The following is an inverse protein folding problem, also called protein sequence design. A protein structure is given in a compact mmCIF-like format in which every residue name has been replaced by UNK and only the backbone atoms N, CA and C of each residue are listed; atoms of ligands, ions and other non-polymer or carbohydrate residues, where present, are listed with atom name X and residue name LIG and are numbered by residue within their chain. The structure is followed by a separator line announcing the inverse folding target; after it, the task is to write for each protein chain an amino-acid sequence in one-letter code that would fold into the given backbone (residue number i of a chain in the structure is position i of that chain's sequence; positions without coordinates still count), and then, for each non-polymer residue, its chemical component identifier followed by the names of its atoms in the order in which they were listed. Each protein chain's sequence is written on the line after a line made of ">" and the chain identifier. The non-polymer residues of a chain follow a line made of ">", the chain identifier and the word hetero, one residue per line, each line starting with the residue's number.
data_IF_225052428797
#
_entry.id   IF_225052428797
#
_cell.length_a   1.000
_cell.length_b   1.000
_cell.length_c   1.000
_cell.angle_alpha   90.00
_cell.angle_beta   90.00
_cell.angle_gamma   90.00
#
_symmetry.space_group_name_H-M   'P 1'
#
loop_
_entity.id
_entity.type
_entity.pdbx_description
1 polymer ?
#
# COMPACT_ATOMS: atom_id res chain seq x y z
N UNK A 1 -0.39 0.97 14.96
CA UNK A 1 0.81 0.53 14.21
C UNK A 1 1.35 -0.51 14.86
N UNK A 2 1.65 -1.49 13.81
CA UNK A 2 2.53 -2.70 14.18
C UNK A 2 3.71 -2.97 13.83
N UNK A 3 4.62 -3.04 14.64
CA UNK A 3 6.18 -3.48 13.95
C UNK A 3 5.77 -5.27 14.65
N UNK A 4 6.22 -6.13 13.86
CA UNK A 4 7.02 -7.54 14.38
C UNK A 4 8.53 -7.50 13.05
N UNK A 5 9.06 -8.84 13.68
CA UNK A 5 9.69 -9.83 13.54
C UNK A 5 9.08 -10.68 12.81
N UNK A 6 9.43 -11.10 11.05
CA UNK A 6 8.74 -12.08 10.79
C UNK A 6 9.79 -13.17 9.90
N UNK A 7 9.66 -14.68 10.89
CA UNK A 7 11.11 -14.99 10.76
C UNK A 7 11.21 -15.54 9.37
N UNK A 8 10.12 -15.41 8.05
CA UNK A 8 10.04 -15.25 6.88
C UNK A 8 11.60 -14.60 5.95
N UNK A 9 11.89 -13.23 7.07
CA UNK A 9 12.38 -12.71 7.19
C UNK A 9 13.68 -12.89 7.57
N UNK A 10 15.20 -13.07 6.69
CA UNK A 10 16.33 -13.29 7.43
C UNK A 10 17.46 -12.07 7.06
N UNK A 11 17.14 -11.23 7.81
CA UNK A 11 18.22 -9.77 7.68
C UNK A 11 19.60 -10.07 8.03
N UNK A 12 20.48 -9.97 6.75
CA UNK A 12 22.19 -10.10 6.73
C UNK A 12 22.32 -9.42 7.62
N UNK A 13 23.00 -9.06 8.74
CA UNK A 13 23.49 -8.69 10.18
C UNK A 13 24.27 -7.08 9.48
N UNK A 14 24.03 -6.11 10.70
CA UNK A 14 23.55 -6.20 11.77
C UNK A 14 21.59 -6.50 12.06
N UNK A 15 21.26 -7.49 12.46
CA UNK A 15 20.04 -7.69 12.73
C UNK A 15 19.57 -6.55 13.54
N UNK A 16 18.08 -6.32 12.92
CA UNK A 16 17.42 -5.05 13.06
C UNK A 16 16.33 -5.71 14.31
N UNK A 17 15.68 -4.64 15.33
CA UNK A 17 14.90 -5.50 16.28
C UNK A 17 13.17 -5.83 15.98
N UNK A 18 13.22 -5.56 14.34
CA UNK A 18 11.85 -5.91 13.80
C UNK A 18 12.07 -5.44 12.58
N UNK A 19 11.61 -6.50 11.07
CA UNK A 19 11.83 -6.37 10.06
C UNK A 19 10.93 -5.61 9.05
N UNK A 20 9.32 -5.84 9.75
CA UNK A 20 8.54 -5.16 9.17
C UNK A 20 7.44 -4.61 9.51
N UNK A 21 7.00 -3.53 9.65
CA UNK A 21 6.29 -2.28 9.69
C UNK A 21 5.16 -1.69 9.05
N UNK A 22 3.79 -2.23 10.19
CA UNK A 22 2.63 -2.52 9.28
C UNK A 22 1.80 -1.10 9.89
N UNK A 23 1.67 -0.07 9.12
CA UNK A 23 0.82 1.14 9.55
C UNK A 23 -0.94 0.97 8.66
N UNK A 24 -1.78 1.32 9.66
CA UNK A 24 -3.47 1.05 9.50
C UNK A 24 -3.93 2.77 10.11
N UNK A 25 -4.40 3.36 9.12
CA UNK A 25 -5.15 4.24 9.33
C UNK A 25 -6.47 4.31 8.40
N UNK A 26 -7.69 5.44 8.61
CA UNK A 26 -8.68 5.66 7.99
C UNK A 26 -8.36 6.88 7.67
N UNK A 27 -9.59 7.18 6.74
CA UNK A 27 -9.58 8.23 5.91
C UNK A 27 -10.47 8.86 4.90
N UNK A 28 -10.44 10.52 4.35
CA UNK A 28 -11.53 10.11 3.13
C UNK A 28 -11.09 10.13 1.45
N UNK A 29 -11.72 9.54 1.24
CA UNK A 29 -10.92 9.37 -0.75
C UNK A 29 -12.38 10.06 -1.43
N UNK A 30 -11.57 10.53 -2.39
CA UNK A 30 -12.60 11.46 -3.36
C UNK A 30 -13.69 11.97 -2.93
N UNK A 31 -13.59 12.61 -1.43
CA UNK A 31 -14.83 12.77 -0.76
C UNK A 31 -15.49 12.63 0.04
N UNK A 32 -15.22 10.65 -0.04
CA UNK A 32 -16.05 9.90 0.65
C UNK A 32 -15.27 9.24 2.18
N UNK A 33 -15.58 9.21 3.08
CA UNK A 33 -14.85 9.05 4.49
C UNK A 33 -14.59 7.63 4.87
N UNK A 34 -14.63 6.81 5.66
CA UNK A 34 -14.29 5.55 5.88
C UNK A 34 -13.49 4.29 4.89
N UNK A 35 -12.65 5.28 4.14
CA UNK A 35 -11.80 4.20 3.51
C UNK A 35 -10.48 4.28 4.50
N UNK A 36 -9.77 3.16 4.51
CA UNK A 36 -8.98 2.05 5.27
C UNK A 36 -7.43 1.93 4.43
N UNK A 37 -6.60 2.76 4.75
CA UNK A 37 -5.03 2.29 3.83
C UNK A 37 -4.09 1.99 5.16
N UNK A 38 -3.59 1.10 4.04
CA UNK A 38 -2.39 -0.41 5.02
C UNK A 38 -1.29 -0.11 4.24
N UNK A 39 -0.25 0.20 5.23
CA UNK A 39 1.35 0.45 4.23
C UNK A 39 1.75 -0.67 5.27
N UNK A 40 2.63 -1.22 4.72
CA UNK A 40 3.45 -2.55 5.08
C UNK A 40 5.03 -2.15 4.71
N UNK A 41 5.90 -1.78 5.21
CA UNK A 41 7.08 -1.43 4.90
C UNK A 41 7.80 -2.88 5.66
N UNK A 42 9.46 -3.32 4.33
CA UNK A 42 9.65 -4.56 4.82
C UNK A 42 11.40 -4.14 4.98
N UNK A 43 11.81 -4.51 5.97
CA UNK A 43 13.53 -4.07 6.03
C UNK A 43 14.24 -5.77 5.87
N UNK A 44 14.79 -6.27 5.06
CA UNK A 44 15.19 -6.83 4.77
C UNK A 44 17.16 -7.27 5.21
N UNK A 45 17.99 -6.46 5.74
CA UNK A 45 18.76 -5.74 5.94
C UNK A 45 19.76 -5.47 4.95
N UNK A 46 21.38 -4.99 5.44
CA UNK A 46 22.14 -4.29 4.35
C UNK A 46 22.65 -5.52 3.07
N UNK A 47 22.37 -5.22 1.82
CA UNK A 47 22.67 -3.77 1.22
C UNK A 47 21.19 -3.54 1.16
N UNK A 48 19.79 -3.41 1.90
CA UNK A 48 19.04 -3.01 1.03
C UNK A 48 18.19 -3.26 0.16
N UNK A 49 18.60 -4.40 -0.59
CA UNK A 49 18.17 -4.72 -1.83
C UNK A 49 17.00 -5.51 -1.93
N UNK A 50 16.78 -6.07 -0.69
CA UNK A 50 15.48 -6.96 -0.68
C UNK A 50 14.18 -5.86 0.36
N UNK A 51 14.34 -4.52 0.71
CA UNK A 51 13.77 -3.49 1.30
C UNK A 51 12.35 -3.47 0.26
N UNK A 52 11.45 -3.77 1.20
CA UNK A 52 10.28 -2.90 -0.08
C UNK A 52 9.20 -2.42 0.64
N UNK A 53 8.24 -1.46 0.30
CA UNK A 53 7.00 -0.81 0.75
C UNK A 53 5.80 -1.49 -0.52
N UNK A 54 4.81 -1.23 0.43
CA UNK A 54 3.56 -1.69 -0.43
C UNK A 54 2.14 -0.93 0.43
N UNK A 55 1.25 -0.64 -0.54
CA UNK A 55 0.56 0.47 0.18
C UNK A 55 -0.90 -0.27 -0.53
N UNK A 56 -2.06 -0.27 0.56
CA UNK A 56 -3.19 -0.82 0.01
C UNK A 56 -4.26 0.15 0.76
N UNK A 57 -5.35 0.70 -0.68
CA UNK A 57 -6.52 1.31 0.36
C UNK A 57 -7.85 0.57 0.12
N UNK A 58 -8.24 0.33 0.92
CA UNK A 58 -9.97 -0.20 1.11
C UNK A 58 -10.79 0.53 0.83
N UNK A 59 -11.77 0.25 0.50
CA UNK A 59 -13.62 1.28 0.23
C UNK A 59 -13.73 0.83 2.06
N UNK A 60 -15.38 1.80 2.48
CA UNK A 60 -15.79 1.89 3.71
C UNK A 60 -16.07 0.15 4.05
N UNK A 61 -16.31 -0.37 4.83
CA UNK A 61 -16.75 -1.81 5.72
C UNK A 61 -15.45 -2.82 5.99
N UNK A 62 -16.34 -3.51 6.21
CA UNK A 62 -15.01 -4.94 6.71
C UNK A 62 -15.08 -5.40 5.63
N UNK A 63 -13.67 -5.66 5.03
CA UNK A 63 -13.50 -6.28 3.58
C UNK A 63 -13.75 -5.90 2.43
N UNK A 64 -13.94 -4.05 2.20
CA UNK A 64 -14.32 -3.27 1.49
C UNK A 64 -13.38 -3.48 0.52
N UNK A 65 -13.85 -3.43 -1.28
CA UNK A 65 -12.74 -3.48 -1.97
C UNK A 65 -11.38 -2.42 -2.34
N UNK A 66 -10.59 -3.43 -2.97
CA UNK A 66 -9.59 -2.17 -2.83
C UNK A 66 -9.31 -1.35 -4.21
N UNK A 67 -9.58 -0.20 -3.87
CA UNK A 67 -9.57 0.88 -4.99
C UNK A 67 -8.44 1.62 -5.32
N UNK A 68 -7.22 1.54 -4.55
CA UNK A 68 -5.70 2.00 -5.22
C UNK A 68 -4.62 1.02 -4.22
N UNK A 69 -3.50 0.20 -5.25
CA UNK A 69 -2.64 -0.41 -4.40
C UNK A 69 -1.46 0.07 -4.79
N UNK A 70 -0.16 -0.14 -4.64
CA UNK A 70 0.99 -0.32 -4.88
C UNK A 70 1.79 -1.42 -4.84
N UNK A 71 1.80 -2.09 -5.39
CA UNK A 71 3.09 -3.26 -5.03
C UNK A 71 3.88 -2.84 -4.33
N UNK A 72 4.63 -4.25 -3.55
CA UNK A 72 5.93 -4.43 -2.94
C UNK A 72 6.78 -4.05 -3.65
N UNK A 73 7.73 -3.49 -3.77
CA UNK A 73 8.45 -2.47 -4.68
C UNK A 73 10.06 -2.36 -3.85
N UNK A 74 10.94 -3.24 -4.33
CA UNK A 74 12.43 -3.10 -3.53
C UNK A 74 13.23 -1.92 -4.78
N UNK A 75 13.62 -1.55 -4.44
CA UNK A 75 14.79 -0.63 -4.76
C UNK A 75 16.10 -0.16 -4.08
N UNK A 76 17.28 -0.87 -4.62
CA UNK A 76 18.16 -0.21 -3.79
C UNK A 76 18.15 1.54 -3.60
N UNK A 77 18.32 1.53 -2.48
CA UNK A 77 18.75 3.10 -2.31
C UNK A 77 17.35 3.51 -2.47
N UNK A 78 16.47 3.78 -0.83
CA UNK A 78 15.15 4.12 -0.94
C UNK A 78 15.16 5.44 -1.11
N UNK A 79 14.15 5.47 -2.36
CA UNK A 79 12.92 6.94 -2.79
C UNK A 79 12.44 6.27 -3.64
N UNK A 80 10.66 6.36 -3.39
CA UNK A 80 9.92 5.89 -3.90
C UNK A 80 9.56 7.10 -5.37
N UNK A 81 9.87 6.68 -6.71
CA UNK A 81 9.56 7.72 -7.86
C UNK A 81 7.97 6.80 -8.19
N UNK A 82 7.02 8.21 -8.04
CA UNK A 82 5.88 8.25 -8.79
C UNK A 82 5.69 7.52 -10.07
N UNK A 83 5.52 6.12 -10.14
CA UNK A 83 4.94 5.72 -11.30
C UNK A 83 3.48 5.71 -11.48
N UNK A 84 3.12 6.33 -12.10
CA UNK A 84 1.44 6.57 -12.47
C UNK A 84 1.43 5.19 -13.67
N UNK A 85 1.04 4.02 -13.09
CA UNK A 85 0.66 3.17 -13.56
C UNK A 85 -1.07 3.45 -13.29
N UNK A 86 -1.99 4.17 -14.27
CA UNK A 86 -3.40 4.27 -14.17
C UNK A 86 -3.73 2.58 -14.83
N UNK A 87 -4.59 1.94 -14.03
CA UNK A 87 -4.95 0.77 -14.12
C UNK A 87 -6.37 1.58 -14.99
N UNK A 88 -5.88 1.16 -16.00
CA UNK A 88 -7.34 1.29 -16.98
C UNK A 88 -8.26 0.04 -16.19
N UNK A 89 -9.35 0.64 -16.34
CA UNK A 89 -10.47 -0.46 -15.80
C UNK A 89 -11.55 0.34 -14.78
N UNK A 90 -12.74 1.46 -14.84
CA UNK A 90 -13.79 1.46 -14.56
C UNK A 90 -13.92 2.68 -15.67
N UNK A 91 -14.89 2.05 -16.79
CA UNK A 91 -16.05 2.78 -17.44
C UNK A 91 -16.69 3.75 -16.37
N UNK A 92 -17.05 5.02 -16.81
CA UNK A 92 -18.00 6.30 -16.44
C UNK A 92 -19.36 5.18 -16.55
N UNK A 93 -20.35 5.54 -15.87
CA UNK A 93 -21.64 5.34 -16.14
C UNK A 93 -22.06 6.43 -16.74
N UNK A 94 -22.90 6.14 -18.24
CA UNK A 94 -23.42 7.17 -19.09
C UNK A 94 -24.28 8.00 -18.24
N UNK A 95 -24.33 9.07 -18.39
CA UNK A 95 -25.02 10.32 -17.74
C UNK A 95 -26.72 9.95 -18.60
N UNK A 96 -27.90 9.53 -17.80
CA UNK A 96 -28.87 9.56 -18.23
C UNK A 96 -29.60 10.27 -18.22
N UNK A 97 -29.64 11.14 -19.88
CA UNK A 97 -30.37 12.55 -19.75
C UNK A 97 -31.70 12.18 -20.17
N UNK A 98 -32.75 12.39 -18.88
CA UNK A 98 -34.02 12.63 -19.19
C UNK A 98 -34.34 13.60 -20.27
N UNK A 99 -35.50 13.17 -21.24
CA UNK A 99 -36.05 13.95 -21.90
C UNK A 99 -37.05 14.87 -21.86
N UNK A 100 -37.35 15.87 -22.78
CA UNK A 100 -38.24 16.74 -22.84
C UNK A 100 -38.22 16.76 -24.14
#
# INVERSE_FOLDING_TARGET
>A
MVCRDDPAVNPVPPTAPFDTLTLIGSGRWNGVDGYIITVTLVDAGEPGRLDSISLVVRGPGAGGPIVASSPARSRPGGTTRRTTRRHAGAARPAANGVGK
#
